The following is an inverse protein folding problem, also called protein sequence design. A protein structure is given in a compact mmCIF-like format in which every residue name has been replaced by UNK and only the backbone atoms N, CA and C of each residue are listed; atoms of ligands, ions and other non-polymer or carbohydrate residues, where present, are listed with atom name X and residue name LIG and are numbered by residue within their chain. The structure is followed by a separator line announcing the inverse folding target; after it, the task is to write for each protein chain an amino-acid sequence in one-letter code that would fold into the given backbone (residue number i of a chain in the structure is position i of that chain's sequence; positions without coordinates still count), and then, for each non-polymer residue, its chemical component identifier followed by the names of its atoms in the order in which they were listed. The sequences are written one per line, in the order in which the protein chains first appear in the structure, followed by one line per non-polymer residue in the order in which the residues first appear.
data_IF_947767211826
#
_entry.id   IF_947767211826
#
_cell.length_a   1.000
_cell.length_b   1.000
_cell.length_c   1.000
_cell.angle_alpha   90.00
_cell.angle_beta   90.00
_cell.angle_gamma   90.00
#
_symmetry.space_group_name_H-M   'P 1'
#
loop_
_entity.id
_entity.type
_entity.pdbx_description
1 polymer ?
#
# COMPACT_ATOMS: atom_id res chain seq x y z
N UNK A 1 9.00 11.19 -10.91
CA UNK A 1 8.87 11.65 -9.79
C UNK A 1 9.28 11.13 -8.56
N UNK A 2 8.91 9.71 -8.38
CA UNK A 2 9.52 9.31 -7.22
C UNK A 2 9.96 7.94 -7.46
N UNK A 3 11.21 7.53 -7.46
CA UNK A 3 11.38 6.12 -7.52
C UNK A 3 11.03 4.70 -6.56
N UNK A 4 9.47 5.29 -5.96
CA UNK A 4 8.92 4.10 -4.88
C UNK A 4 8.64 3.57 -5.87
N UNK A 5 9.09 2.11 -6.21
CA UNK A 5 8.37 0.94 -6.59
C UNK A 5 7.42 0.24 -5.90
N UNK A 6 7.37 0.23 -4.57
CA UNK A 6 6.44 0.11 -3.77
C UNK A 6 5.65 0.78 -2.62
N UNK A 7 3.98 0.23 -2.58
CA UNK A 7 3.53 0.74 -1.60
C UNK A 7 3.29 0.33 -0.46
N UNK A 8 3.75 0.67 0.56
CA UNK A 8 3.43 0.24 1.98
C UNK A 8 1.67 0.37 2.63
N UNK A 9 1.52 -0.19 3.22
CA UNK A 9 -0.02 -0.45 3.37
C UNK A 9 -0.15 -0.72 4.86
N UNK A 10 -0.68 0.35 5.86
CA UNK A 10 -0.23 -0.08 7.36
C UNK A 10 -1.76 0.13 7.68
N UNK A 11 -2.61 -0.68 8.24
CA UNK A 11 -3.89 -0.81 8.95
C UNK A 11 -3.61 -0.60 10.38
N UNK A 12 -4.15 0.10 10.88
CA UNK A 12 -3.99 0.40 12.39
C UNK A 12 -5.31 0.05 13.39
N UNK A 13 -6.68 -0.16 12.82
CA UNK A 13 -7.54 -1.34 12.96
C UNK A 13 -7.54 -2.64 13.02
N UNK A 14 -7.54 -3.41 14.22
CA UNK A 14 -7.65 -4.74 13.66
C UNK A 14 -8.56 -5.30 12.76
N UNK A 15 -9.94 -4.53 12.87
CA UNK A 15 -11.02 -4.79 11.95
C UNK A 15 -10.72 -4.52 10.27
N UNK A 16 -9.47 -4.16 9.90
CA UNK A 16 -9.13 -3.39 9.05
C UNK A 16 -7.72 -4.63 8.66
N UNK A 17 -6.79 -5.32 9.10
CA UNK A 17 -6.32 -6.21 8.94
C UNK A 17 -6.29 -6.93 7.26
N UNK A 18 -7.63 -7.16 7.08
CA UNK A 18 -7.21 -8.19 5.83
C UNK A 18 -7.69 -6.95 4.60
N UNK A 19 -7.67 -5.82 4.77
CA UNK A 19 -7.73 -4.56 3.64
C UNK A 19 -6.48 -4.38 2.65
N UNK A 20 -4.95 -4.79 2.88
CA UNK A 20 -3.83 -4.67 2.70
C UNK A 20 -4.35 -6.05 1.56
N UNK A 21 -4.65 -7.28 1.59
CA UNK A 21 -5.04 -8.09 0.53
C UNK A 21 -6.31 -7.79 -0.52
N UNK A 22 -7.22 -7.10 0.04
CA UNK A 22 -7.85 -6.04 -0.56
C UNK A 22 -7.17 -5.35 -1.72
N UNK A 23 -6.35 -4.43 -1.20
CA UNK A 23 -6.17 -3.64 -2.26
C UNK A 23 -5.04 -4.48 -3.06
N UNK A 24 -4.21 -5.06 -2.34
CA UNK A 24 -3.69 -6.28 -3.60
C UNK A 24 -4.68 -7.00 -4.63
N UNK A 25 -4.86 -7.62 -4.39
CA UNK A 25 -6.03 -7.88 -5.45
C UNK A 25 -6.65 -6.95 -6.36
N UNK A 26 -7.15 -5.78 -5.95
CA UNK A 26 -7.68 -4.56 -6.46
C UNK A 26 -6.93 -3.67 -7.78
N UNK A 27 -5.90 -3.27 -7.00
CA UNK A 27 -4.80 -3.14 -7.55
C UNK A 27 -3.49 -3.54 -8.33
N UNK A 28 -2.89 -4.76 -7.78
CA UNK A 28 -2.09 -5.24 -8.20
C UNK A 28 -1.98 -6.02 -9.28
N UNK A 29 -3.68 -7.00 -9.45
CA UNK A 29 -4.44 -7.70 -10.53
C UNK A 29 -4.75 -6.40 -11.91
N UNK A 30 -5.20 -5.62 -11.37
CA UNK A 30 -5.79 -4.54 -12.46
C UNK A 30 -4.43 -3.82 -13.03
N UNK A 31 -3.76 -3.54 -12.10
CA UNK A 31 -2.49 -2.59 -12.78
C UNK A 31 -1.03 -2.97 -13.50
N UNK A 32 -0.62 -4.39 -12.60
CA UNK A 32 0.50 -5.15 -13.10
C UNK A 32 0.47 -5.38 -14.30
N UNK A 33 0.42 -4.27 -15.63
CA UNK A 33 0.46 -4.43 -16.95
C UNK A 33 1.48 -4.40 -17.65
N UNK A 34 1.70 -4.84 -18.52
CA UNK A 34 2.97 -4.66 -19.40
C UNK A 34 2.42 -4.31 -20.75
N UNK A 35 1.06 -4.24 -20.89
CA UNK A 35 0.66 -3.82 -22.61
C UNK A 35 -0.62 -3.13 -22.56
N UNK A 36 -0.51 -1.79 -23.29
CA UNK A 36 -1.50 -1.00 -22.66
C UNK A 36 -2.94 -1.06 -23.64
N UNK A 37 -3.35 -0.23 -23.79
CA UNK A 37 -4.76 -0.48 -24.47
C UNK A 37 -4.93 -0.27 -26.34
N UNK A 38 -3.75 -0.23 -26.53
CA UNK A 38 -3.61 0.10 -27.90
C UNK A 38 -2.72 -1.31 -28.57
N UNK A 39 -2.55 -2.58 -27.31
CA UNK A 39 -1.83 -3.62 -27.78
C UNK A 39 -0.55 -3.27 -28.01
N UNK A 40 0.48 -2.51 -26.88
CA UNK A 40 1.93 -1.79 -27.33
C UNK A 40 1.96 -2.27 -26.01
N UNK A 41 3.43 -3.01 -26.14
CA UNK A 41 4.32 -2.90 -25.05
C UNK A 41 4.75 -1.69 -24.14
N UNK A 42 4.30 -1.34 -22.65
CA UNK A 42 5.15 -0.09 -22.14
C UNK A 42 6.14 -0.28 -21.91
N UNK A 43 6.68 0.75 -21.73
CA UNK A 43 8.37 1.07 -21.75
C UNK A 43 8.90 1.38 -19.86
N UNK A 44 7.24 2.00 -19.21
CA UNK A 44 7.43 2.74 -18.14
C UNK A 44 6.49 1.55 -17.08
N UNK A 45 7.05 1.80 -15.82
CA UNK A 45 6.66 0.96 -14.30
C UNK A 45 5.28 1.50 -14.41
N UNK A 46 4.35 0.13 -14.28
CA UNK A 46 2.92 0.14 -14.05
C UNK A 46 2.71 -0.23 -13.06
N UNK A 47 1.56 -0.47 -11.85
CA UNK A 47 1.52 -1.06 -11.32
C UNK A 47 2.45 -1.21 -9.55
N UNK A 48 2.14 -0.70 -8.98
CA UNK A 48 3.05 -0.62 -7.32
C UNK A 48 3.13 -1.93 -6.80
N UNK A 49 3.96 -2.33 -6.25
CA UNK A 49 3.55 -3.35 -5.23
C UNK A 49 3.32 -3.36 -3.98
N UNK A 50 2.51 -3.54 -3.78
CA UNK A 50 1.29 -3.20 -2.24
C UNK A 50 1.50 -4.31 -1.37
N UNK A 51 2.57 -4.35 -0.30
CA UNK A 51 3.00 -4.92 1.17
C UNK A 51 2.46 -4.06 2.21
N UNK A 52 2.22 -4.71 3.12
CA UNK A 52 2.19 -4.41 4.63
C UNK A 52 1.53 -5.55 5.07
N UNK A 53 0.60 -4.73 6.25
CA UNK A 53 -0.35 -5.16 7.46
C UNK A 53 -0.91 -4.48 8.71
N UNK A 54 -1.04 -5.16 9.36
CA UNK A 54 -1.61 -4.93 10.63
C UNK A 54 -0.25 -4.07 11.69
N UNK A 55 -0.56 -2.77 11.67
CA UNK A 55 0.68 -1.98 12.50
C UNK A 55 1.03 -2.47 13.72
N UNK A 56 0.10 -2.63 14.62
CA UNK A 56 0.69 -3.64 16.46
C UNK A 56 1.39 -4.58 16.16
N UNK A 57 1.70 -5.02 15.26
CA UNK A 57 1.52 -6.48 15.28
C UNK A 57 3.09 -6.75 14.23
N UNK A 58 3.06 -5.32 13.31
CA UNK A 58 4.47 -5.23 12.21
C UNK A 58 5.32 -4.46 12.90
N UNK A 59 5.68 -4.28 14.02
CA UNK A 59 6.24 -3.45 14.64
C UNK A 59 7.66 -3.61 15.55
N UNK A 60 7.61 -5.05 15.19
CA UNK A 60 8.86 -6.01 14.97
C UNK A 60 9.06 -6.82 13.99
N UNK A 61 8.69 -6.58 12.63
CA UNK A 61 8.70 -6.83 11.39
C UNK A 61 9.59 -5.79 10.56
N UNK A 62 8.62 -5.47 10.18
CA UNK A 62 9.35 -3.93 8.78
C UNK A 62 9.49 -2.48 9.18
N UNK A 63 9.10 -1.97 10.77
CA UNK A 63 9.17 -1.08 10.90
C UNK A 63 10.46 -0.26 11.00
N UNK A 64 11.59 -1.30 11.38
CA UNK A 64 13.27 -1.37 11.33
C UNK A 64 13.29 -0.27 10.06
N UNK A 65 12.81 -1.03 8.62
CA UNK A 65 12.98 -0.73 7.68
C UNK A 65 12.41 0.32 7.23
N UNK A 66 11.15 0.71 7.63
CA UNK A 66 10.45 2.31 7.76
C UNK A 66 11.00 3.11 8.04
N UNK A 67 11.68 2.95 9.10
CA UNK A 67 12.56 4.27 10.20
C UNK A 67 13.92 4.45 9.37
N UNK A 68 14.09 3.26 8.98
CA UNK A 68 15.98 3.30 9.02
C UNK A 68 16.53 2.99 7.61
N UNK A 69 15.57 2.41 6.59
CA UNK A 69 15.81 1.77 5.27
C UNK A 69 16.44 2.55 4.26
N UNK A 70 17.10 1.92 3.30
CA UNK A 70 17.62 2.57 2.17
C UNK A 70 16.82 2.55 0.78
N UNK A 71 15.59 2.31 0.98
CA UNK A 71 14.81 1.74 -0.28
C UNK A 71 13.19 2.96 -0.39
N UNK A 72 13.23 3.47 -0.92
CA UNK A 72 11.74 4.67 -1.07
C UNK A 72 10.49 3.74 -1.27
N UNK A 73 9.49 3.86 -1.08
CA UNK A 73 8.44 3.17 -0.84
C UNK A 73 7.12 4.60 -0.49
N UNK A 74 6.03 4.44 -1.18
CA UNK A 74 5.02 4.93 -0.90
C UNK A 74 4.35 4.34 0.21
N UNK A 75 3.72 5.88 1.60
CA UNK A 75 3.43 4.76 2.71
C UNK A 75 2.06 5.36 3.16
N UNK A 76 1.28 4.75 3.17
CA UNK A 76 -0.47 4.61 3.99
C UNK A 76 -0.52 4.08 4.57
N UNK A 77 -1.22 4.87 5.44
CA UNK A 77 -1.62 4.60 7.19
C UNK A 77 -2.79 4.94 7.56
N UNK A 78 -3.63 3.79 7.74
CA UNK A 78 -5.16 3.58 8.03
C UNK A 78 -5.38 3.52 9.25
N UNK A 79 -6.30 4.34 9.47
CA UNK A 79 -6.77 3.79 11.30
C UNK A 79 -8.28 4.51 11.48
N UNK A 80 -9.31 4.02 11.48
CA UNK A 80 -10.58 4.61 12.47
C UNK A 80 -10.44 5.66 13.81
N UNK A 81 -11.06 6.46 13.61
CA UNK A 81 -11.07 7.34 14.66
C UNK A 81 -11.51 6.65 15.94
N UNK A 82 -12.57 6.26 15.77
CA UNK A 82 -13.10 5.21 17.04
C UNK A 82 -12.15 4.13 17.74
N UNK A 83 -10.98 3.57 16.97
CA UNK A 83 -9.97 3.17 17.29
C UNK A 83 -8.65 3.89 18.33
N UNK A 84 -9.29 4.71 19.27
CA UNK A 84 -8.66 5.77 20.11
C UNK A 84 -7.24 5.39 20.52
N UNK A 85 -6.64 4.20 20.65
CA UNK A 85 -5.26 4.01 21.16
C UNK A 85 -4.81 3.58 20.17
N UNK A 86 -4.76 2.88 18.85
CA UNK A 86 -4.16 2.79 17.49
C UNK A 86 -4.49 3.89 16.81
N UNK A 87 -5.28 4.31 17.04
CA UNK A 87 -5.52 5.91 16.36
C UNK A 87 -3.99 6.93 16.46
N UNK A 88 -4.01 6.96 18.09
CA UNK A 88 -2.88 7.87 18.36
C UNK A 88 -1.36 7.19 18.16
N UNK A 89 -1.30 5.47 18.20
CA UNK A 89 -0.42 5.15 17.84
C UNK A 89 -0.15 5.38 16.56
N UNK A 90 -0.53 5.42 15.27
CA UNK A 90 -0.77 5.73 13.84
C UNK A 90 -0.33 7.85 14.17
N UNK A 91 -1.01 8.14 14.32
CA UNK A 91 -0.57 9.80 14.62
C UNK A 91 0.68 9.87 14.93
N UNK A 92 1.23 9.52 16.30
CA UNK A 92 2.59 9.62 16.62
C UNK A 92 3.95 8.96 15.60
N UNK A 93 3.64 7.93 14.87
CA UNK A 93 4.43 6.88 14.27
C UNK A 93 4.55 8.24 12.76
N UNK A 94 3.70 8.79 12.49
CA UNK A 94 3.46 9.62 11.21
C UNK A 94 4.34 10.84 11.82
N UNK A 95 3.68 11.22 12.50
CA UNK A 95 5.47 12.79 13.18
C UNK A 95 6.58 12.23 13.36
N UNK A 96 6.94 11.06 13.95
CA UNK A 96 8.05 10.91 14.22
C UNK A 96 8.55 10.77 12.77
N UNK A 97 8.12 9.67 11.55
CA UNK A 97 8.45 10.00 10.10
C UNK A 97 8.63 11.21 9.43
N UNK A 98 7.81 11.65 10.08
CA UNK A 98 8.12 13.31 9.05
C UNK A 98 9.17 14.11 10.24
N UNK A 99 9.06 14.16 11.29
CA UNK A 99 10.05 14.83 12.02
C UNK A 99 11.67 14.50 12.19
N UNK A 100 12.06 12.73 12.02
CA UNK A 100 13.04 11.99 11.83
C UNK A 100 13.72 12.70 13.35
N UNK A 101 15.15 12.50 13.61
CA UNK A 101 16.07 12.28 14.75
C UNK A 101 17.43 12.81 13.90
N UNK A 102 17.54 13.23 13.65
CA UNK A 102 18.68 13.65 12.66
C UNK A 102 19.62 14.38 13.85
N UNK A 103 19.47 14.65 15.06
CA UNK A 103 20.12 15.19 15.79
C UNK A 103 20.75 14.26 17.22
N UNK A 104 20.23 13.45 16.97
CA UNK A 104 20.48 11.82 17.52
C UNK A 104 21.77 11.86 17.73
N UNK A 105 22.54 11.80 19.12
CA UNK A 105 24.36 11.66 19.05
C UNK A 105 24.32 10.10 18.72
N UNK A 106 24.00 9.04 18.69
CA UNK A 106 23.82 7.84 18.49
C UNK A 106 23.71 7.81 17.00
N UNK A 107 24.05 7.37 16.16
CA UNK A 107 23.96 7.18 14.53
C UNK A 107 22.94 6.41 14.36
N UNK A 108 23.21 5.19 15.24
CA UNK A 108 22.36 4.11 14.77
C UNK A 108 20.68 4.15 15.59
N UNK A 109 20.44 5.14 16.12
CA UNK A 109 19.32 5.51 16.50
C UNK A 109 18.55 6.79 15.51
N UNK A 110 19.77 6.85 14.77
CA UNK A 110 18.99 8.01 14.00
C UNK A 110 17.59 7.45 12.91
N UNK A 111 17.07 8.49 12.90
CA UNK A 111 15.63 7.75 11.78
C UNK A 111 15.55 8.61 10.42
N UNK A 112 15.37 8.17 9.23
CA UNK A 112 14.99 8.96 8.14
C UNK A 112 13.95 9.61 8.27
N UNK A 113 13.80 10.82 7.88
CA UNK A 113 12.93 11.77 7.58
C UNK A 113 12.04 11.64 6.01
N UNK A 114 11.23 11.27 6.09
CA UNK A 114 10.18 10.22 5.32
C UNK A 114 8.44 10.93 5.33
N UNK A 115 7.75 11.16 4.12
CA UNK A 115 6.51 11.33 4.23
C UNK A 115 5.58 9.71 4.52
N UNK A 116 4.30 10.46 4.99
CA UNK A 116 2.95 9.49 4.85
C UNK A 116 1.58 10.08 4.35
N UNK A 117 0.57 9.33 4.00
CA UNK A 117 -0.66 9.70 3.90
C UNK A 117 -1.17 8.97 4.70
N UNK A 118 -1.62 9.77 5.37
CA UNK A 118 -2.92 8.91 6.85
C UNK A 118 -4.21 9.29 6.48
N UNK A 119 -4.55 8.07 6.13
CA UNK A 119 -6.59 8.01 5.86
C UNK A 119 -7.20 7.48 7.45
N UNK A 120 -7.85 8.83 7.49
CA UNK A 120 -8.37 8.56 8.78
C UNK A 120 -10.17 8.20 8.22
N UNK A 121 -10.85 6.83 8.77
CA UNK A 121 -11.86 7.22 8.85
C UNK A 121 -12.75 7.47 10.34
N UNK A 122 -13.52 7.46 10.30
CA UNK A 122 -14.51 8.30 10.84
C UNK A 122 -14.70 7.60 12.08
N UNK A 123 -15.63 6.27 11.34
CA UNK A 123 -15.63 4.96 11.99
C UNK A 123 -15.56 3.77 11.16
N UNK A 124 -16.39 2.69 11.72
CA UNK A 124 -16.39 1.24 10.82
C UNK A 124 -17.53 1.09 10.58
N UNK A 125 -18.42 1.90 10.35
CA UNK A 125 -19.85 1.53 9.98
C UNK A 125 -19.86 1.28 8.08
N UNK A 126 -20.35 0.48 7.86
CA UNK A 126 -20.91 0.28 6.44
C UNK A 126 -20.90 1.56 5.33
N UNK A 127 -20.87 2.87 6.00
CA UNK A 127 -20.48 3.56 5.14
C UNK A 127 -19.17 4.57 4.83
N UNK A 128 -18.68 4.13 5.75
CA UNK A 128 -16.79 4.21 5.97
C UNK A 128 -16.29 3.47 5.18
N UNK A 129 -16.70 1.93 5.54
CA UNK A 129 -15.68 1.00 5.02
C UNK A 129 -16.50 1.30 3.27
N UNK A 130 -17.36 1.54 2.89
CA UNK A 130 -17.79 1.66 1.34
C UNK A 130 -16.88 2.58 0.56
N UNK A 131 -16.38 3.98 1.19
CA UNK A 131 -15.60 5.05 0.86
C UNK A 131 -14.44 4.55 0.84
N UNK A 132 -13.56 3.84 1.87
CA UNK A 132 -12.59 3.14 2.04
C UNK A 132 -12.12 2.54 0.25
N UNK A 133 -13.31 1.67 0.65
CA UNK A 133 -13.28 0.37 -0.99
C UNK A 133 -13.09 1.20 -1.69
N UNK A 134 -14.03 2.08 -1.89
CA UNK A 134 -14.30 3.47 -3.26
C UNK A 134 -13.72 3.95 -3.57
N UNK A 135 -12.46 4.45 -2.44
CA UNK A 135 -11.15 5.12 -2.85
C UNK A 135 -10.52 4.74 -3.62
N UNK A 136 -10.04 3.18 -3.02
CA UNK A 136 -9.62 2.32 -3.56
C UNK A 136 -9.28 1.67 -5.18
N UNK A 137 -10.47 1.64 -5.57
CA UNK A 137 -11.17 1.16 -6.66
C UNK A 137 -11.19 2.31 -7.40
N UNK A 138 -11.66 3.55 -7.34
CA UNK A 138 -11.15 4.88 -7.81
C UNK A 138 -9.63 5.04 -8.06
N UNK A 139 -8.93 5.17 -7.02
CA UNK A 139 -7.35 4.69 -7.61
C UNK A 139 -6.70 4.08 -8.49
N UNK A 140 -7.18 2.51 -8.34
CA UNK A 140 -7.10 1.79 -9.51
C UNK A 140 -7.63 1.72 -11.03
N UNK A 141 -8.50 2.76 -10.68
CA UNK A 141 -9.29 3.08 -11.96
C UNK A 141 -8.47 4.23 -12.96
N UNK A 142 -8.01 5.31 -11.86
CA UNK A 142 -7.39 6.51 -12.49
C UNK A 142 -6.17 6.23 -13.01
N UNK A 143 -5.20 5.32 -12.01
CA UNK A 143 -3.82 4.64 -12.29
C UNK A 143 -4.28 3.97 -13.40
N UNK A 144 -4.91 3.10 -13.74
CA UNK A 144 -4.96 2.77 -14.99
C UNK A 144 -5.35 3.17 -16.53
N UNK A 145 -5.95 4.63 -15.99
CA UNK A 145 -6.10 5.26 -17.45
C UNK A 145 -4.98 6.25 -17.44
N UNK A 146 -4.43 6.45 -15.99
CA UNK A 146 -3.15 7.48 -16.45
C UNK A 146 -1.70 6.47 -16.96
N UNK A 147 -1.35 4.78 -16.99
CA UNK A 147 -1.13 4.20 -17.31
C UNK A 147 -1.70 3.61 -19.43
N UNK A 148 -2.54 4.43 -19.46
CA UNK A 148 -3.17 3.43 -20.30
C UNK A 148 -3.67 1.88 -20.61
N UNK A 149 -4.20 1.56 -19.13
CA UNK A 149 -3.64 0.22 -19.13
C UNK A 149 -4.92 -0.44 -18.92
N UNK A 150 -5.68 -1.78 -19.20
CA UNK A 150 -7.07 -2.23 -18.88
C UNK A 150 -6.90 -2.60 -17.30
N UNK A 151 -7.61 -1.83 -16.65
CA UNK A 151 -7.68 -2.59 -15.28
C UNK A 151 -8.90 -3.88 -15.00
N UNK A 152 -8.87 -5.34 -14.36
CA UNK A 152 -9.74 -5.64 -13.73
C UNK A 152 -9.87 -6.86 -15.09
N UNK A 153 -8.69 -6.92 -15.74
CA UNK A 153 -8.78 -8.33 -16.35
C UNK A 153 -7.59 -9.32 -15.72
N UNK A 154 -7.32 -10.06 -15.88
CA UNK A 154 -6.62 -11.28 -15.42
C UNK A 154 -5.58 -12.29 -16.02
N UNK A 155 -5.27 -11.63 -17.57
CA UNK A 155 -4.79 -12.75 -18.25
C UNK A 155 -3.48 -13.48 -18.13
N UNK A 156 -2.92 -12.90 -17.02
CA UNK A 156 -1.02 -13.09 -16.03
C UNK A 156 -0.73 -14.47 -16.05
N UNK A 157 -2.34 -15.05 -15.35
CA UNK A 157 -2.48 -16.04 -14.45
C UNK A 157 -3.32 -17.44 -15.75
N UNK A 158 -3.95 -17.42 -16.48
CA UNK A 158 -4.24 -18.17 -17.60
C UNK A 158 -3.08 -19.59 -18.03
N UNK A 159 -1.89 -18.72 -18.23
CA UNK A 159 -1.38 -19.43 -18.66
C UNK A 159 -0.83 -20.72 -17.20
N UNK A 160 -0.61 -20.43 -16.12
CA UNK A 160 -0.33 -21.31 -15.08
C UNK A 160 -1.20 -22.29 -14.78
N UNK A 161 -2.79 -21.83 -14.95
CA UNK A 161 -4.03 -23.13 -14.91
C UNK A 161 -4.05 -23.90 -15.83
N UNK A 162 -3.71 -23.52 -17.30
CA UNK A 162 -3.68 -24.50 -17.94
C UNK A 162 -2.36 -25.29 -17.29
N UNK A 163 -1.24 -25.00 -17.39
CA UNK A 163 -0.23 -25.73 -17.29
C UNK A 163 -0.62 -26.45 -15.66
N UNK A 164 -1.36 -26.23 -14.79
CA UNK A 164 -1.91 -27.06 -13.38
C UNK A 164 -2.69 -28.24 -14.20
N UNK A 165 -4.04 -28.09 -14.86
CA UNK A 165 -4.84 -29.08 -15.37
C UNK A 165 -3.65 -29.97 -16.41
N UNK A 166 -2.76 -29.60 -16.77
CA UNK A 166 -1.56 -30.83 -17.38
C UNK A 166 -1.24 -31.98 -16.74
N UNK A 167 -0.94 -31.50 -15.78
CA UNK A 167 -0.34 -31.81 -14.68
C UNK A 167 -1.11 -32.82 -13.41
N UNK A 168 -2.38 -32.74 -13.89
CA UNK A 168 -3.45 -33.28 -12.95
C UNK A 168 -4.27 -34.77 -13.87
#
# INVERSE_FOLDING_TARGET
LLDAQTTLLVNYDYRLRNFVKFAQQVEMESNGKSIDRNDKKVEYQTGSIIWGGYGPESQHSFFQHIFQGTKDMNKYFICSKSDKLNFKQMTAQIESLIEGNEEEKDIHKRTNISGATKVELKDLSPYSIGQLISLWENKTIFNSIFWNTNAFDQWGVELGKINTQKQL
#
